data_IF_203525431791
#
_entry.id   IF_203525431791
#
_cell.length_a   1.000
_cell.length_b   1.000
_cell.length_c   1.000
_cell.angle_alpha   90.00
_cell.angle_beta   90.00
_cell.angle_gamma   90.00
#
_symmetry.space_group_name_H-M   'P 1'
#
loop_
_entity.id
_entity.type
_entity.pdbx_description
1 polymer ?
#
# COMPACT_ATOMS: atom_id res chain seq x y z
N UNK A 1 35.86 -2.13 -2.29
CA UNK A 1 37.07 -2.24 -3.09
C UNK A 1 37.85 -2.96 -2.14
N UNK A 2 37.54 -3.96 -2.38
CA UNK A 2 38.90 -5.37 -2.17
C UNK A 2 39.93 -5.04 -3.01
N UNK A 3 41.09 -4.90 -1.94
CA UNK A 3 42.21 -4.82 -2.45
C UNK A 3 43.20 -6.58 -3.24
N UNK A 4 42.10 -7.53 -2.55
CA UNK A 4 42.85 -9.08 -2.79
C UNK A 4 41.57 -9.76 -3.25
N UNK A 5 41.45 -10.76 -3.88
CA UNK A 5 40.62 -12.16 -4.39
C UNK A 5 39.81 -12.86 -3.30
N UNK A 6 40.71 -12.94 -2.05
CA UNK A 6 40.38 -13.74 -0.55
C UNK A 6 39.31 -12.60 -0.09
N UNK A 7 39.47 -10.86 -0.25
CA UNK A 7 38.70 -10.53 0.65
C UNK A 7 37.45 -10.18 -0.43
N UNK A 8 37.30 -10.42 -1.43
CA UNK A 8 36.03 -10.08 -2.50
C UNK A 8 34.51 -10.91 -1.96
N UNK A 9 35.20 -11.90 -1.13
CA UNK A 9 33.84 -12.39 -0.30
C UNK A 9 33.36 -11.85 0.57
N UNK A 10 34.16 -10.69 1.39
CA UNK A 10 33.46 -9.98 2.15
C UNK A 10 32.98 -8.54 1.47
N UNK A 11 33.39 -7.80 0.37
CA UNK A 11 32.69 -6.62 -0.05
C UNK A 11 31.35 -6.97 -1.11
N UNK A 12 30.05 -8.17 0.14
CA UNK A 12 29.05 -8.17 -0.79
C UNK A 12 28.59 -7.05 -1.64
N UNK A 13 28.39 -7.25 -3.03
CA UNK A 13 28.00 -6.09 -3.51
C UNK A 13 26.36 -5.59 -3.33
N UNK A 14 26.58 -4.57 -2.52
CA UNK A 14 25.15 -3.90 -1.94
C UNK A 14 24.43 -2.98 -3.47
N UNK A 15 25.16 -2.80 -4.24
CA UNK A 15 24.68 -1.73 -5.51
C UNK A 15 24.30 -3.13 -6.27
N UNK A 16 23.11 -3.28 -6.31
CA UNK A 16 22.39 -3.85 -7.33
C UNK A 16 22.00 -3.46 -8.40
N UNK A 17 21.89 -3.79 -9.81
CA UNK A 17 21.46 -3.22 -10.86
C UNK A 17 19.98 -3.17 -10.63
N UNK A 18 18.95 -2.14 -10.24
CA UNK A 18 17.73 -2.07 -10.19
C UNK A 18 16.73 -1.26 -11.51
N UNK A 19 15.57 -2.29 -12.36
CA UNK A 19 15.17 -2.12 -13.28
C UNK A 19 13.80 -1.03 -12.73
N UNK A 20 13.42 -0.09 -13.71
CA UNK A 20 12.39 1.03 -13.11
C UNK A 20 10.94 0.12 -14.27
N UNK A 21 10.31 -0.15 -13.11
CA UNK A 21 8.60 -0.45 -14.19
C UNK A 21 7.92 0.59 -13.92
N UNK A 22 6.73 1.09 -15.04
CA UNK A 22 5.64 2.15 -14.57
C UNK A 22 4.65 1.15 -14.20
N UNK A 23 4.01 1.58 -12.93
CA UNK A 23 2.78 1.13 -12.41
C UNK A 23 1.96 2.52 -12.29
N UNK A 24 1.81 3.18 -13.26
CA UNK A 24 1.00 4.32 -13.60
C UNK A 24 -0.59 3.69 -14.09
N UNK A 25 -1.53 3.98 -13.68
CA UNK A 25 -2.88 3.28 -13.30
C UNK A 25 -3.71 4.37 -12.77
N UNK A 26 -5.18 4.74 -12.90
CA UNK A 26 -6.19 5.52 -13.04
C UNK A 26 -7.09 4.93 -11.94
N UNK A 27 -7.35 5.44 -10.79
CA UNK A 27 -8.35 5.17 -9.98
C UNK A 27 -9.16 5.60 -9.80
N UNK A 28 -10.67 5.30 -10.02
CA UNK A 28 -12.10 6.50 -10.69
C UNK A 28 -12.57 5.48 -9.04
N UNK A 29 -12.99 6.68 -7.87
CA UNK A 29 -13.25 6.39 -6.79
C UNK A 29 -14.57 7.27 -6.62
N UNK A 30 -15.70 7.32 -5.70
CA UNK A 30 -16.47 8.11 -4.96
C UNK A 30 -16.53 8.16 -3.39
N UNK A 31 -16.51 9.20 -2.88
CA UNK A 31 -16.19 9.02 -1.35
C UNK A 31 -17.13 10.20 -0.62
N UNK A 32 -17.03 9.75 0.81
CA UNK A 32 -17.95 11.07 1.35
C UNK A 32 -16.91 12.25 2.00
N UNK A 33 -17.48 13.45 2.44
CA UNK A 33 -17.25 14.10 3.04
C UNK A 33 -16.75 13.80 4.36
N UNK A 34 -15.66 14.39 5.32
CA UNK A 34 -15.55 14.36 6.42
C UNK A 34 -15.11 13.13 6.54
N UNK A 35 -14.76 12.19 6.19
CA UNK A 35 -13.97 10.52 5.88
C UNK A 35 -12.51 10.68 5.20
N UNK A 36 -11.38 9.67 5.94
CA UNK A 36 -10.25 9.06 5.36
C UNK A 36 -10.78 7.80 4.20
N UNK A 37 -10.48 8.18 3.31
CA UNK A 37 -10.68 7.27 2.40
C UNK A 37 -9.37 6.84 1.87
N UNK A 38 -9.06 5.43 1.40
CA UNK A 38 -7.93 4.61 1.14
C UNK A 38 -7.87 5.17 -0.44
N UNK A 39 -6.78 5.66 -0.92
CA UNK A 39 -7.13 5.94 -2.64
C UNK A 39 -6.29 4.97 -3.54
N UNK A 40 -5.13 4.46 -2.67
CA UNK A 40 -4.23 3.44 -3.07
C UNK A 40 -3.47 2.56 -2.35
N UNK A 41 -2.96 1.71 -2.44
CA UNK A 41 -2.19 0.43 -1.60
C UNK A 41 -1.83 -0.27 -2.17
N UNK A 42 -0.59 -0.68 -2.13
CA UNK A 42 0.23 -1.61 -2.94
C UNK A 42 1.33 -2.11 -2.16
N UNK A 43 1.95 -3.67 -2.54
CA UNK A 43 2.86 -3.55 -1.67
C UNK A 43 4.06 -3.73 -2.19
N UNK A 44 4.98 -2.56 -1.42
CA UNK A 44 6.39 -2.03 -2.21
C UNK A 44 7.46 -4.05 -1.12
N UNK A 45 7.96 -4.34 -2.35
CA UNK A 45 9.31 -5.72 -2.26
C UNK A 45 10.43 -4.72 -1.04
N UNK A 46 11.00 -5.27 -0.05
CA UNK A 46 12.13 -4.97 0.47
C UNK A 46 13.22 -4.41 -0.75
N UNK A 47 13.90 -3.28 -0.22
CA UNK A 47 15.30 -2.60 -0.61
C UNK A 47 14.42 -2.15 -2.30
N UNK A 48 13.13 -1.91 -2.38
CA UNK A 48 12.59 -1.55 -3.44
C UNK A 48 12.17 0.09 -2.81
N UNK A 49 12.08 1.00 -4.78
CA UNK A 49 12.03 2.33 -4.61
C UNK A 49 10.67 2.15 -4.73
N UNK A 50 9.89 3.25 -4.34
CA UNK A 50 8.42 3.53 -5.06
C UNK A 50 8.25 5.02 -5.42
N UNK A 51 8.33 5.97 -6.55
CA UNK A 51 8.26 7.32 -6.77
C UNK A 51 6.59 7.47 -7.40
N UNK A 52 6.23 7.94 -6.71
CA UNK A 52 4.94 8.27 -6.94
C UNK A 52 4.71 9.51 -7.49
N UNK A 53 3.82 10.10 -8.38
CA UNK A 53 3.04 11.63 -8.96
C UNK A 53 1.73 11.48 -8.92
N UNK A 54 1.26 11.94 -7.78
CA UNK A 54 -0.60 11.83 -7.73
C UNK A 54 -0.96 12.56 -8.46
N UNK A 55 -1.64 12.75 -9.42
CA UNK A 55 -2.62 13.66 -10.29
C UNK A 55 -4.23 13.61 -9.94
N UNK A 56 -4.58 14.55 -8.78
CA UNK A 56 -5.98 14.48 -8.38
C UNK A 56 -7.03 15.57 -9.05
N UNK A 57 -8.00 15.28 -9.55
CA UNK A 57 -9.21 15.36 -10.36
C UNK A 57 -10.68 14.89 -9.39
N UNK A 58 -10.90 16.24 -8.50
CA UNK A 58 -12.11 16.02 -8.00
C UNK A 58 -13.46 16.18 -8.99
N UNK A 59 -14.57 15.37 -8.64
CA UNK A 59 -16.01 16.32 -8.98
C UNK A 59 -16.97 16.09 -8.30
N UNK A 60 -17.86 17.09 -7.83
CA UNK A 60 -18.48 17.15 -6.46
C UNK A 60 -20.07 16.75 -7.40
N UNK A 61 -21.00 16.25 -6.38
CA UNK A 61 -22.42 16.14 -6.90
C UNK A 61 -22.71 17.58 -6.73
N UNK A 62 -24.02 17.46 -7.26
CA UNK A 62 -25.03 19.03 -7.47
C UNK A 62 -25.41 19.83 -5.81
N UNK A 63 -25.16 20.70 -6.03
CA UNK A 63 -25.74 20.90 -4.26
C UNK A 63 -26.95 21.99 -4.50
N UNK A 64 -27.74 21.77 -3.58
CA UNK A 64 -29.29 22.75 -4.30
C UNK A 64 -29.20 23.90 -3.51
N UNK A 65 -27.99 23.95 -2.66
CA UNK A 65 -27.51 25.75 -2.74
C UNK A 65 -25.91 25.85 -2.66
N UNK A 66 -25.51 26.66 -3.19
CA UNK A 66 -24.15 27.25 -3.57
C UNK A 66 -22.99 27.05 -2.18
N UNK A 67 -21.85 26.31 -2.72
CA UNK A 67 -20.98 26.12 -1.67
C UNK A 67 -20.81 27.58 -1.05
N UNK A 68 -20.58 27.88 -0.12
CA UNK A 68 -20.34 29.43 0.56
C UNK A 68 -19.20 29.17 1.60
N UNK A 69 -18.31 28.08 1.81
CA UNK A 69 -16.98 28.04 2.36
C UNK A 69 -15.93 26.91 1.61
N UNK A 70 -14.65 27.23 2.07
CA UNK A 70 -13.43 26.69 1.06
C UNK A 70 -13.24 25.45 1.32
N UNK A 71 -13.30 24.74 0.68
CA UNK A 71 -12.93 23.42 1.12
C UNK A 71 -11.59 22.86 0.39
N UNK A 72 -10.73 22.11 1.36
CA UNK A 72 -9.62 21.37 0.49
C UNK A 72 -9.52 19.53 0.96
N UNK A 73 -9.05 19.41 -0.15
CA UNK A 73 -8.52 17.84 -0.20
C UNK A 73 -6.96 17.61 -0.37
N UNK A 74 -6.66 16.58 1.01
CA UNK A 74 -5.28 16.26 1.36
C UNK A 74 -5.47 15.09 0.84
N UNK A 75 -4.34 14.99 -0.04
CA UNK A 75 -3.54 13.53 0.02
C UNK A 75 -2.31 13.08 0.89
N UNK A 76 -2.27 12.13 1.28
CA UNK A 76 -1.25 11.93 2.20
C UNK A 76 -0.84 10.17 1.41
N UNK A 77 0.41 10.11 1.74
CA UNK A 77 0.86 8.97 1.48
C UNK A 77 1.49 8.26 3.02
N UNK A 78 1.29 7.00 3.60
CA UNK A 78 2.05 6.70 4.70
C UNK A 78 3.32 5.39 3.85
N UNK A 79 4.12 5.15 4.59
CA UNK A 79 5.16 3.59 4.36
C UNK A 79 4.61 2.97 5.54
N UNK A 80 3.94 1.69 5.67
CA UNK A 80 3.72 0.76 6.87
C UNK A 80 4.44 -0.51 6.82
N UNK A 81 5.79 -0.79 7.35
CA UNK A 81 6.25 -1.96 7.29
C UNK A 81 5.75 -2.91 7.29
N UNK A 82 5.68 -4.49 6.95
CA UNK A 82 5.17 -5.68 7.23
C UNK A 82 5.68 -6.18 8.74
N UNK A 83 6.84 -5.97 8.99
CA UNK A 83 7.43 -6.02 10.03
C UNK A 83 6.60 -5.18 11.19
N UNK A 84 6.12 -3.79 11.45
CA UNK A 84 5.19 -3.50 12.06
C UNK A 84 3.66 -3.55 12.28
N UNK A 85 3.17 -4.73 10.85
CA UNK A 85 1.69 -5.17 11.14
C UNK A 85 1.70 -6.40 11.98
N UNK A 86 3.05 -7.66 11.74
CA UNK A 86 3.04 -8.79 11.78
C UNK A 86 4.69 -9.10 12.62
N UNK A 87 3.89 -9.63 14.01
CA UNK A 87 4.77 -9.74 15.15
C UNK A 87 5.54 -10.81 15.02
N UNK A 88 4.91 -12.06 14.07
CA UNK A 88 6.20 -12.85 13.37
C UNK A 88 6.68 -13.23 12.00
N UNK A 89 6.16 -12.11 11.30
CA UNK A 89 7.20 -11.27 9.92
C UNK A 89 8.46 -11.73 9.93
N UNK A 90 9.43 -11.48 11.06
CA UNK A 90 11.07 -12.06 10.98
C UNK A 90 11.27 -13.60 10.95
N UNK A 91 10.46 -14.15 11.68
CA UNK A 91 10.49 -15.16 11.86
C UNK A 91 10.15 -16.55 10.94
N UNK A 92 9.07 -15.79 9.97
CA UNK A 92 8.27 -16.53 8.65
C UNK A 92 9.09 -15.85 7.48
N UNK A 93 10.04 -15.06 7.24
CA UNK A 93 10.89 -14.75 6.57
C UNK A 93 12.34 -15.13 6.60
N UNK A 94 12.73 -15.61 7.75
CA UNK A 94 13.98 -16.88 8.36
C UNK A 94 13.57 -18.05 8.34
N UNK A 95 12.31 -18.70 7.96
CA UNK A 95 12.13 -19.93 7.79
C UNK A 95 12.52 -20.74 8.77
N UNK A 96 12.48 -20.21 10.71
CA UNK A 96 13.11 -20.63 11.44
C UNK A 96 11.56 -21.97 12.38
N UNK A 97 10.34 -21.38 11.24
CA UNK A 97 9.68 -21.93 11.92
C UNK A 97 8.28 -22.41 11.16
N UNK A 98 8.13 -23.79 10.81
CA UNK A 98 7.65 -24.38 9.37
C UNK A 98 5.69 -24.14 9.79
N UNK A 99 5.57 -23.82 10.96
CA UNK A 99 4.17 -23.65 11.41
C UNK A 99 3.20 -22.70 10.87
N UNK A 100 4.27 -21.45 10.44
CA UNK A 100 3.88 -19.94 10.54
C UNK A 100 3.50 -20.05 9.08
N UNK A 101 2.21 -19.39 9.21
CA UNK A 101 1.48 -19.12 7.38
C UNK A 101 0.98 -17.94 7.59
N UNK A 102 1.15 -17.03 6.46
CA UNK A 102 0.87 -15.75 6.26
C UNK A 102 -0.27 -15.23 6.66
N UNK A 103 -0.94 -14.19 7.52
CA UNK A 103 -1.68 -13.91 8.06
C UNK A 103 -3.02 -13.78 6.52
N UNK A 104 -4.08 -13.79 6.34
CA UNK A 104 -5.19 -13.64 5.27
C UNK A 104 -6.39 -12.96 6.19
N UNK A 105 -7.02 -12.18 5.50
CA UNK A 105 -8.31 -11.84 5.80
C UNK A 105 -9.28 -13.15 5.12
N UNK A 106 -10.35 -13.63 6.58
CA UNK A 106 -11.06 -14.57 6.32
C UNK A 106 -12.45 -14.09 5.52
N UNK A 107 -13.10 -14.50 4.73
CA UNK A 107 -14.40 -14.04 4.03
C UNK A 107 -15.40 -14.34 4.89
N UNK A 108 -15.38 -14.80 5.77
CA UNK A 108 -16.45 -14.83 6.81
C UNK A 108 -18.08 -14.08 6.63
N UNK A 109 -19.12 -14.72 6.73
CA UNK A 109 -20.32 -14.53 6.88
C UNK A 109 -20.51 -12.93 7.13
N UNK A 110 -20.43 -13.02 8.11
CA UNK A 110 -20.03 -11.74 9.60
C UNK A 110 -18.64 -10.36 8.71
N UNK A 111 -17.18 -10.88 8.52
CA UNK A 111 -16.88 -10.52 7.57
C UNK A 111 -16.98 -9.15 6.22
N UNK A 112 -17.54 -10.31 5.18
CA UNK A 112 -18.19 -10.34 4.33
C UNK A 112 -18.73 -9.14 4.29
N UNK A 113 -19.94 -9.11 5.03
CA UNK A 113 -20.97 -7.60 5.44
C UNK A 113 -20.22 -6.57 5.30
N UNK A 114 -19.05 -6.45 6.28
CA UNK A 114 -18.41 -5.41 6.67
C UNK A 114 -17.51 -4.87 6.12
N UNK A 115 -16.50 -5.40 5.15
CA UNK A 115 -15.18 -5.20 4.65
C UNK A 115 -15.31 -5.51 2.90
N UNK A 116 -16.28 -6.36 2.78
CA UNK A 116 -16.33 -6.65 1.27
C UNK A 116 -17.90 -6.27 0.45
N UNK A 117 -18.83 -5.50 1.50
CA UNK A 117 -19.87 -4.45 0.61
C UNK A 117 -19.35 -3.55 -0.09
N UNK A 118 -20.40 -3.25 -1.06
CA UNK A 118 -20.23 -1.51 -2.05
C UNK A 118 -19.81 -0.39 -0.91
N UNK A 119 -18.73 0.19 -1.36
CA UNK A 119 -19.23 1.69 -0.43
C UNK A 119 -18.26 1.16 0.64
N UNK A 120 -17.59 0.25 1.63
CA UNK A 120 -17.18 -0.62 2.70
C UNK A 120 -15.58 -0.07 2.28
N UNK A 121 -14.64 -0.66 3.47
CA UNK A 121 -13.24 -0.79 3.22
C UNK A 121 -12.67 -1.68 2.07
N UNK A 122 -12.81 -2.64 1.81
CA UNK A 122 -12.30 -3.32 0.95
C UNK A 122 -12.27 -2.64 -0.47
N UNK A 123 -13.61 -2.36 -0.99
CA UNK A 123 -13.78 -1.53 -2.09
C UNK A 123 -13.13 -0.46 -2.67
N UNK A 124 -12.88 0.29 -1.46
CA UNK A 124 -11.36 1.54 -1.60
C UNK A 124 -9.95 0.88 -1.45
N UNK A 125 -9.94 -0.63 -1.15
CA UNK A 125 -8.86 -1.12 -1.32
C UNK A 125 -8.65 -2.52 -2.71
N UNK A 126 -9.46 -1.59 -3.17
CA UNK A 126 -9.18 -2.58 -4.65
C UNK A 126 -9.74 -3.90 -4.89
N UNK A 127 -10.44 -4.61 -3.58
CA UNK A 127 -10.89 -5.94 -3.91
C UNK A 127 -12.41 -6.07 -4.49
N UNK A 128 -12.63 -7.08 -5.48
CA UNK A 128 -13.54 -7.16 -5.69
C UNK A 128 -15.40 -7.61 -4.99
#
# INVERSE_FOLDING_TARGET
MAQNIFDSTFDANNRIEVNSFDWSHVNNLTTNFGRITPVFCELVPAKGSVRINPELGLELMPMVFPVQTRMFARLNFFKVTLRSMWEDYSDFISNFRDDLEEPYINCSEVTFQKMFTTGSLGDYLGIP
#
